data_IF_405169747611
#
_entry.id   IF_405169747611
#
_cell.length_a   1.000
_cell.length_b   1.000
_cell.length_c   1.000
_cell.angle_alpha   90.00
_cell.angle_beta   90.00
_cell.angle_gamma   90.00
#
_symmetry.space_group_name_H-M   'P 1'
#
loop_
_entity.id
_entity.type
_entity.pdbx_description
1 polymer ?
#
# COMPACT_ATOMS: atom_id res chain seq x y z
N UNK A 1 -36.28 -10.12 40.62
CA UNK A 1 -35.14 -9.23 39.60
C UNK A 1 -34.32 -8.08 41.12
N UNK A 2 -33.12 -8.11 41.40
CA UNK A 2 -32.66 -7.15 42.70
C UNK A 2 -31.39 -6.62 42.28
N UNK A 3 -30.63 -6.78 40.95
CA UNK A 3 -29.60 -6.13 40.68
C UNK A 3 -29.61 -4.33 40.64
N UNK A 4 -28.33 -4.12 41.47
CA UNK A 4 -28.16 -2.94 42.02
C UNK A 4 -29.37 -2.07 42.51
N UNK A 5 -30.50 -0.90 42.00
CA UNK A 5 -31.18 -0.48 42.58
C UNK A 5 -32.61 -1.57 42.41
N UNK A 6 -32.83 -2.16 41.64
CA UNK A 6 -33.62 -3.19 41.22
C UNK A 6 -34.16 -4.07 42.77
N UNK A 7 -35.49 -3.62 43.10
CA UNK A 7 -36.15 -3.84 44.63
C UNK A 7 -37.21 -5.15 43.85
N UNK A 8 -36.72 -6.35 43.55
CA UNK A 8 -37.27 -7.32 43.78
C UNK A 8 -38.28 -7.37 42.95
N UNK A 9 -38.17 -6.97 41.34
CA UNK A 9 -38.95 -6.61 40.98
C UNK A 9 -39.73 -7.76 39.91
N UNK A 10 -41.08 -8.15 39.93
CA UNK A 10 -41.40 -9.18 38.52
C UNK A 10 -41.86 -8.69 37.54
N UNK A 11 -41.55 -8.69 36.45
CA UNK A 11 -41.86 -8.28 35.38
C UNK A 11 -42.07 -9.00 34.25
N UNK A 12 -43.16 -9.16 33.28
CA UNK A 12 -43.91 -10.22 31.84
C UNK A 12 -43.22 -9.32 30.83
N UNK A 13 -42.18 -9.78 29.72
CA UNK A 13 -42.02 -9.28 28.86
C UNK A 13 -42.38 -9.75 27.78
N UNK A 14 -43.30 -9.20 27.23
CA UNK A 14 -43.95 -9.60 25.46
C UNK A 14 -42.63 -10.30 24.34
N UNK A 15 -42.89 -11.23 23.68
CA UNK A 15 -41.90 -11.86 23.10
C UNK A 15 -41.94 -11.22 21.65
N UNK A 16 -41.53 -11.50 20.62
CA UNK A 16 -41.30 -11.00 19.04
C UNK A 16 -42.03 -9.85 18.98
N UNK A 17 -41.84 -8.75 20.09
CA UNK A 17 -42.55 -7.39 20.16
C UNK A 17 -41.71 -6.52 19.88
N UNK A 18 -41.43 -5.02 19.69
CA UNK A 18 -40.24 -4.08 20.21
C UNK A 18 -40.77 -3.43 21.67
N UNK A 19 -40.08 -3.97 22.67
CA UNK A 19 -40.46 -3.20 23.87
C UNK A 19 -39.54 -2.27 24.58
N UNK A 20 -40.13 -1.40 24.51
CA UNK A 20 -39.18 0.25 25.26
C UNK A 20 -39.25 0.13 26.45
N UNK A 21 -38.42 -0.22 27.40
CA UNK A 21 -37.75 0.33 28.72
C UNK A 21 -37.27 1.90 28.80
N UNK A 22 -38.85 2.83 29.64
CA UNK A 22 -38.71 3.59 29.89
C UNK A 22 -38.39 4.25 31.36
N UNK A 23 -38.27 5.74 31.61
CA UNK A 23 -38.03 6.42 32.87
C UNK A 23 -37.12 6.84 33.20
N UNK A 24 -37.22 7.52 34.77
CA UNK A 24 -36.26 8.97 35.11
C UNK A 24 -34.56 8.29 35.06
N UNK A 25 -33.84 9.01 34.85
CA UNK A 25 -32.35 8.65 35.12
C UNK A 25 -31.86 7.91 35.68
N UNK A 26 -31.63 7.18 36.39
CA UNK A 26 -31.18 6.05 37.63
C UNK A 26 -32.16 5.29 38.49
N UNK A 27 -32.98 5.15 37.27
CA UNK A 27 -34.62 4.40 37.36
C UNK A 27 -34.46 2.52 37.83
N UNK A 28 -33.17 2.39 37.37
CA UNK A 28 -33.10 1.10 37.14
C UNK A 28 -33.09 0.43 35.98
N UNK A 29 -33.38 0.99 34.40
CA UNK A 29 -33.56 0.62 33.28
C UNK A 29 -32.38 0.12 32.77
N UNK A 30 -31.22 0.55 32.92
CA UNK A 30 -30.02 0.04 32.44
C UNK A 30 -29.79 -1.64 33.27
N UNK A 31 -29.85 -1.09 34.64
CA UNK A 31 -29.73 -2.63 35.61
C UNK A 31 -30.60 -3.84 34.87
N UNK A 32 -32.15 -3.52 34.77
CA UNK A 32 -33.19 -4.52 34.22
C UNK A 32 -32.57 -5.22 32.89
N UNK A 33 -32.19 -4.21 32.02
CA UNK A 33 -32.19 -4.13 30.30
C UNK A 33 -30.70 -5.06 30.19
N UNK A 34 -29.76 -4.49 30.55
CA UNK A 34 -28.17 -4.72 30.59
C UNK A 34 -27.37 -5.69 31.48
N UNK A 35 -27.78 -5.20 32.34
CA UNK A 35 -26.98 -6.19 34.11
C UNK A 35 -27.84 -7.67 34.23
N UNK A 36 -29.28 -7.49 34.01
CA UNK A 36 -29.65 -8.25 34.41
C UNK A 36 -30.24 -9.24 32.89
N UNK A 37 -31.41 -8.91 32.10
CA UNK A 37 -31.49 -9.71 31.12
C UNK A 37 -30.39 -10.08 29.73
N UNK A 38 -29.76 -9.23 29.46
CA UNK A 38 -28.56 -9.30 28.82
C UNK A 38 -27.33 -10.07 29.27
N UNK A 39 -26.93 -9.78 30.38
CA UNK A 39 -26.01 -10.51 30.76
C UNK A 39 -26.60 -12.31 31.12
N UNK A 40 -27.89 -12.45 31.98
CA UNK A 40 -28.35 -13.51 31.96
C UNK A 40 -28.46 -14.39 30.24
N UNK A 41 -28.89 -13.62 29.62
CA UNK A 41 -29.09 -14.30 27.97
C UNK A 41 -27.70 -14.79 27.56
N UNK A 42 -27.12 -13.38 27.67
CA UNK A 42 -25.31 -14.05 27.32
C UNK A 42 -24.96 -15.09 27.78
N UNK A 43 -25.07 -15.05 29.11
CA UNK A 43 -24.46 -16.29 30.25
C UNK A 43 -25.09 -17.37 29.70
N UNK A 44 -26.34 -17.87 30.21
CA UNK A 44 -26.77 -18.84 28.97
C UNK A 44 -26.77 -19.62 27.89
N UNK A 45 -26.19 -18.54 26.58
CA UNK A 45 -26.03 -19.16 25.86
C UNK A 45 -23.89 -19.43 25.55
N UNK A 46 -23.39 -18.46 26.52
CA UNK A 46 -22.11 -19.13 26.30
C UNK A 46 -22.01 -20.41 27.18
N UNK A 47 -23.21 -20.84 28.29
CA UNK A 47 -23.37 -22.01 29.08
C UNK A 47 -23.50 -23.26 27.96
N UNK A 48 -24.39 -22.80 26.53
CA UNK A 48 -24.50 -24.19 25.78
C UNK A 48 -23.68 -24.39 24.90
N UNK A 49 -22.00 -23.65 24.96
CA UNK A 49 -21.08 -23.58 24.06
C UNK A 49 -20.24 -24.74 24.56
N UNK A 50 -19.13 -24.95 23.78
CA UNK A 50 -18.40 -25.93 24.01
C UNK A 50 -17.31 -26.30 25.64
N UNK A 51 -16.88 -27.00 26.20
CA UNK A 51 -16.11 -26.67 27.47
C UNK A 51 -14.75 -25.90 27.50
N UNK A 52 -14.12 -25.85 26.42
CA UNK A 52 -13.38 -25.13 25.80
C UNK A 52 -13.77 -23.59 25.70
N UNK A 53 -14.32 -23.14 25.10
CA UNK A 53 -15.10 -21.77 24.67
C UNK A 53 -15.53 -21.26 26.42
N UNK A 54 -16.37 -21.97 27.11
CA UNK A 54 -16.57 -21.69 28.08
C UNK A 54 -15.10 -20.98 29.47
N UNK A 55 -13.79 -21.29 28.95
CA UNK A 55 -12.99 -21.04 29.25
C UNK A 55 -12.02 -19.22 29.06
N UNK A 56 -12.88 -19.46 27.83
CA UNK A 56 -12.25 -18.10 27.09
C UNK A 56 -13.30 -16.89 27.13
N UNK A 57 -14.36 -17.75 27.11
CA UNK A 57 -15.68 -16.35 27.29
C UNK A 57 -15.99 -16.38 29.20
N UNK A 58 -15.18 -15.69 29.41
CA UNK A 58 -15.09 -15.58 30.94
C UNK A 58 -16.79 -15.48 31.51
N UNK A 59 -16.28 -16.15 32.81
CA UNK A 59 -17.83 -16.72 33.27
C UNK A 59 -18.38 -14.84 33.47
N UNK A 60 -18.99 -14.76 33.27
CA UNK A 60 -20.10 -13.61 33.45
C UNK A 60 -21.09 -13.70 35.08
N UNK A 61 -20.95 -12.67 35.95
CA UNK A 61 -21.27 -12.80 37.10
C UNK A 61 -22.84 -13.33 36.78
N UNK A 62 -23.24 -14.33 37.45
CA UNK A 62 -24.79 -14.28 37.63
C UNK A 62 -25.21 -12.87 38.04
N UNK A 63 -26.70 -12.64 37.48
CA UNK A 63 -27.22 -11.65 37.78
C UNK A 63 -28.37 -12.11 38.78
N UNK A 64 -28.65 -11.46 39.95
CA UNK A 64 -29.42 -11.26 41.35
C UNK A 64 -30.62 -11.47 40.90
N UNK A 65 -31.23 -12.72 40.36
CA UNK A 65 -32.16 -13.03 40.33
C UNK A 65 -32.80 -14.26 40.29
N UNK A 66 -34.18 -14.60 40.65
CA UNK A 66 -35.01 -15.79 41.20
C UNK A 66 -34.72 -16.48 40.07
N UNK A 67 -35.94 -16.24 39.30
CA UNK A 67 -35.80 -17.20 38.17
C UNK A 67 -35.90 -16.18 36.38
N UNK A 68 -35.54 -16.38 35.40
CA UNK A 68 -35.93 -15.61 34.05
C UNK A 68 -36.63 -17.06 33.26
N UNK A 69 -37.84 -16.97 32.61
CA UNK A 69 -38.13 -17.93 31.79
C UNK A 69 -38.63 -17.52 30.35
N UNK A 70 -38.03 -18.45 29.43
CA UNK A 70 -38.27 -17.94 27.97
C UNK A 70 -37.06 -16.59 27.71
N UNK A 71 -36.34 -16.47 28.02
CA UNK A 71 -34.74 -16.25 27.43
C UNK A 71 -34.33 -16.70 26.23
N UNK A 72 -34.27 -15.19 25.01
CA UNK A 72 -33.69 -16.04 24.01
C UNK A 72 -32.15 -15.49 24.06
N UNK A 73 -30.81 -15.93 23.29
CA UNK A 73 -29.92 -14.98 23.21
C UNK A 73 -30.08 -13.94 23.10
N UNK A 74 -29.05 -13.51 23.39
CA UNK A 74 -29.13 -11.51 23.82
C UNK A 74 -27.96 -11.08 22.76
N UNK A 75 -28.20 -10.07 22.56
CA UNK A 75 -27.17 -8.98 21.91
C UNK A 75 -27.41 -7.75 22.36
N UNK A 76 -26.19 -6.84 22.99
CA UNK A 76 -26.09 -5.60 23.42
C UNK A 76 -25.88 -5.24 22.48
N UNK A 77 -26.45 -3.70 21.74
CA UNK A 77 -26.05 -2.94 21.07
C UNK A 77 -26.04 -1.22 22.01
N UNK A 78 -24.85 -1.27 22.27
CA UNK A 78 -24.91 0.05 23.37
C UNK A 78 -23.41 1.02 22.04
N UNK A 79 -24.02 2.33 23.09
CA UNK A 79 -23.01 3.40 22.46
C UNK A 79 -21.59 3.44 23.23
N UNK A 80 -21.26 1.83 23.52
CA UNK A 80 -19.57 2.28 23.46
C UNK A 80 -18.64 2.81 22.89
N UNK A 81 -17.80 3.90 22.85
CA UNK A 81 -16.68 4.03 22.31
C UNK A 81 -16.14 2.92 21.89
N UNK A 82 -16.26 2.38 20.48
CA UNK A 82 -15.30 1.11 19.86
C UNK A 82 -13.46 1.41 20.04
N UNK A 83 -12.77 0.81 20.06
CA UNK A 83 -11.34 1.05 20.46
C UNK A 83 -10.79 1.39 20.00
N UNK A 84 -10.06 2.71 19.75
CA UNK A 84 -9.56 3.28 19.15
C UNK A 84 -8.63 3.16 18.28
N UNK A 85 -8.35 1.91 17.96
CA UNK A 85 -7.23 1.28 16.85
C UNK A 85 -7.51 2.31 15.65
N UNK A 86 -5.98 2.57 15.25
CA UNK A 86 -5.99 3.63 14.21
C UNK A 86 -5.69 3.16 12.50
N UNK A 87 -5.92 1.52 12.91
CA UNK A 87 -5.91 0.37 11.71
C UNK A 87 -7.59 -0.02 11.62
N UNK A 88 -8.47 0.37 12.58
CA UNK A 88 -10.03 0.47 11.85
C UNK A 88 -10.87 1.32 11.81
N UNK A 89 -10.98 1.13 10.38
CA UNK A 89 -11.86 1.83 9.77
C UNK A 89 -13.59 1.31 9.90
N UNK A 90 -14.26 2.39 9.58
CA UNK A 90 -15.58 2.15 9.26
C UNK A 90 -16.16 0.20 8.03
N UNK A 91 -14.99 0.49 7.09
CA UNK A 91 -15.36 -0.57 5.63
C UNK A 91 -14.35 -2.06 6.82
N UNK A 92 -13.41 -1.73 7.48
CA UNK A 92 -13.15 -3.19 8.32
C UNK A 92 -14.66 -3.48 9.55
N UNK A 93 -15.18 -2.37 10.09
CA UNK A 93 -16.08 -2.55 11.39
C UNK A 93 -17.08 -3.57 10.54
N UNK A 94 -17.25 -3.18 9.27
CA UNK A 94 -18.50 -3.87 8.70
C UNK A 94 -18.37 -4.64 8.21
N UNK A 95 -17.03 -4.99 8.11
CA UNK A 95 -16.77 -6.14 7.22
C UNK A 95 -16.96 -5.80 5.20
N UNK A 96 -17.71 -4.69 4.70
CA UNK A 96 -17.66 -4.55 3.32
C UNK A 96 -15.82 -4.08 2.34
N UNK A 97 -15.03 -3.56 3.47
CA UNK A 97 -13.62 -3.71 2.72
C UNK A 97 -13.31 -4.98 2.74
N UNK A 98 -13.58 -6.38 3.37
CA UNK A 98 -13.08 -7.66 3.42
C UNK A 98 -13.87 -8.39 1.89
N UNK A 99 -15.03 -7.91 1.96
CA UNK A 99 -15.74 -8.02 0.31
C UNK A 99 -15.20 -7.23 -0.76
N UNK A 100 -14.39 -5.49 -0.21
CA UNK A 100 -13.85 -4.95 -1.46
C UNK A 100 -12.83 -5.96 -1.93
N UNK A 101 -11.79 -6.14 -0.75
CA UNK A 101 -10.36 -6.77 -1.04
C UNK A 101 -10.48 -8.45 -2.19
N UNK A 102 -11.75 -9.00 -1.89
CA UNK A 102 -12.03 -9.75 -2.83
C UNK A 102 -12.55 -9.77 -4.30
N UNK A 103 -13.06 -8.68 -4.17
CA UNK A 103 -13.67 -8.04 -5.08
C UNK A 103 -12.59 -7.77 -6.53
N UNK A 104 -11.62 -6.87 -5.66
CA UNK A 104 -10.18 -6.10 -6.52
C UNK A 104 -9.43 -7.09 -6.85
N UNK A 105 -9.70 -8.22 -5.81
CA UNK A 105 -8.34 -9.74 -6.58
C UNK A 105 -8.93 -10.61 -7.45
N UNK A 106 -10.39 -10.80 -7.20
CA UNK A 106 -11.24 -11.31 -8.34
C UNK A 106 -11.48 -10.61 -9.68
N UNK A 107 -11.95 -9.84 -9.34
CA UNK A 107 -12.41 -8.80 -11.43
C UNK A 107 -11.64 -7.64 -10.88
N UNK A 108 -10.37 -7.44 -10.40
CA UNK A 108 -9.78 -6.09 -10.52
C UNK A 108 -8.89 -6.27 -11.66
N UNK A 109 -8.90 -5.40 -12.55
CA UNK A 109 -7.89 -5.24 -13.69
C UNK A 109 -6.17 -4.09 -13.18
N UNK A 110 -5.52 -5.01 -13.05
CA UNK A 110 -4.59 -4.46 -12.16
C UNK A 110 -3.74 -4.04 -13.64
N UNK A 111 -2.90 -2.12 -13.52
CA UNK A 111 -2.54 -1.47 -14.38
C UNK A 111 -1.17 -0.95 -13.83
N UNK A 112 0.12 -0.91 -15.22
CA UNK A 112 1.71 -0.61 -14.62
C UNK A 112 1.13 0.77 -14.15
N UNK A 113 1.76 1.25 -12.84
CA UNK A 113 1.54 2.67 -11.98
C UNK A 113 2.74 3.26 -13.37
N UNK A 114 3.62 2.85 -13.99
CA UNK A 114 4.71 3.71 -15.12
C UNK A 114 4.27 4.46 -15.68
N UNK A 115 3.38 3.45 -17.25
CA UNK A 115 2.57 3.49 -17.97
C UNK A 115 0.75 3.19 -18.23
N UNK A 116 0.61 3.02 -16.79
CA UNK A 116 -0.89 2.83 -17.35
C UNK A 116 -1.57 1.56 -18.33
N UNK A 117 -0.43 0.54 -18.92
CA UNK A 117 -0.99 -0.26 -19.36
C UNK A 117 -1.81 -1.48 -18.60
N UNK A 118 -2.84 -2.02 -19.08
CA UNK A 118 -3.02 -3.27 -18.68
C UNK A 118 -2.12 -4.46 -18.28
N UNK A 119 -2.16 -5.19 -17.34
CA UNK A 119 -1.39 -6.36 -16.98
C UNK A 119 -2.53 -7.63 -16.98
N UNK A 120 -1.83 -8.46 -17.72
CA UNK A 120 -2.06 -9.78 -17.53
C UNK A 120 -1.65 -10.48 -16.92
N UNK A 121 -1.64 -11.56 -16.63
CA UNK A 121 -1.02 -12.79 -16.41
C UNK A 121 -1.79 -13.72 -17.54
N UNK A 122 -1.07 -14.65 -18.11
CA UNK A 122 -1.32 -15.89 -18.80
C UNK A 122 -0.96 -17.04 -18.68
N UNK A 123 -1.01 -18.14 -18.80
CA UNK A 123 -0.10 -19.15 -18.73
C UNK A 123 -0.26 -19.71 -19.82
N UNK A 124 1.21 -20.37 -20.30
CA UNK A 124 1.46 -20.65 -21.45
C UNK A 124 0.22 -21.80 -22.33
N UNK A 125 -0.49 -22.21 -21.65
CA UNK A 125 -1.34 -23.05 -22.58
C UNK A 125 -2.09 -21.62 -23.06
N UNK A 126 -2.82 -20.74 -22.24
CA UNK A 126 -3.95 -19.85 -22.78
C UNK A 126 -3.06 -18.83 -23.96
N UNK A 127 -2.04 -18.65 -24.08
CA UNK A 127 -1.43 -17.67 -24.83
C UNK A 127 -1.11 -19.16 -26.54
N UNK A 128 -1.00 -19.96 -26.25
CA UNK A 128 -0.81 -20.81 -27.27
C UNK A 128 -1.89 -21.30 -27.64
N UNK A 129 -3.71 -21.46 -27.21
CA UNK A 129 -4.93 -20.93 -27.54
C UNK A 129 -5.08 -19.71 -28.30
N UNK A 130 -4.77 -18.41 -27.79
CA UNK A 130 -4.81 -17.36 -28.42
C UNK A 130 -4.23 -17.36 -29.61
N UNK A 131 -2.99 -17.50 -30.23
CA UNK A 131 -2.07 -17.89 -31.05
C UNK A 131 -2.78 -18.99 -32.05
N UNK A 132 -3.03 -19.66 -31.78
CA UNK A 132 -3.41 -21.21 -32.03
C UNK A 132 -4.85 -20.39 -33.43
N UNK A 133 -5.57 -19.47 -32.24
CA UNK A 133 -7.09 -19.08 -33.14
C UNK A 133 -6.64 -18.17 -34.00
N UNK A 134 -5.35 -17.72 -34.36
CA UNK A 134 -5.09 -16.80 -35.70
C UNK A 134 -5.83 -17.14 -37.00
N UNK A 135 -6.14 -16.25 -37.50
CA UNK A 135 -6.26 -16.79 -39.38
C UNK A 135 -5.35 -18.07 -39.68
N UNK A 136 -5.55 -18.54 -40.79
CA UNK A 136 -4.74 -19.75 -41.44
C UNK A 136 -3.87 -18.83 -42.16
N UNK A 137 -2.53 -19.27 -42.21
CA UNK A 137 -1.45 -18.67 -42.86
C UNK A 137 -0.55 -17.30 -42.15
N UNK A 138 -1.17 -16.66 -41.45
CA UNK A 138 -0.60 -15.75 -40.18
C UNK A 138 0.70 -16.13 -39.81
N UNK A 139 1.72 -15.28 -39.92
CA UNK A 139 3.42 -15.49 -39.78
C UNK A 139 3.38 -14.99 -38.55
N UNK A 140 4.15 -15.84 -37.66
CA UNK A 140 4.66 -15.36 -36.42
C UNK A 140 6.45 -15.43 -35.92
N UNK A 141 6.70 -14.66 -35.76
CA UNK A 141 8.33 -14.54 -34.96
C UNK A 141 7.75 -14.35 -33.58
N UNK A 142 8.23 -15.42 -33.10
CA UNK A 142 7.96 -15.83 -31.35
C UNK A 142 9.99 -15.05 -31.08
N UNK A 143 9.62 -14.17 -29.83
CA UNK A 143 10.74 -13.64 -29.40
C UNK A 143 10.94 -13.55 -27.82
N UNK A 144 11.68 -13.94 -27.50
CA UNK A 144 12.24 -14.47 -25.91
C UNK A 144 12.71 -12.73 -25.33
N UNK A 145 12.66 -11.83 -24.75
CA UNK A 145 12.94 -10.25 -24.03
C UNK A 145 14.03 -10.76 -23.19
N UNK A 146 15.28 -10.67 -23.41
CA UNK A 146 16.57 -11.17 -22.11
C UNK A 146 16.96 -9.74 -22.16
N UNK A 147 16.83 -8.34 -23.05
CA UNK A 147 16.80 -7.31 -21.78
C UNK A 147 16.09 -5.97 -22.74
N UNK A 148 15.55 -5.27 -21.60
CA UNK A 148 14.11 -4.28 -22.30
C UNK A 148 14.76 -2.89 -21.67
N UNK A 149 15.16 -2.00 -22.54
CA UNK A 149 15.78 -0.70 -21.91
C UNK A 149 16.47 -0.81 -20.70
N UNK A 150 18.07 -1.70 -20.74
CA UNK A 150 18.71 -1.95 -19.87
C UNK A 150 19.93 -1.15 -20.10
N UNK A 151 20.68 -0.76 -19.37
CA UNK A 151 22.65 0.28 -19.47
C UNK A 151 23.20 -1.04 -19.83
N UNK A 152 24.11 -1.14 -20.87
CA UNK A 152 24.80 -2.59 -20.89
C UNK A 152 25.25 -2.68 -22.14
N UNK A 153 26.69 -3.63 -22.12
CA UNK A 153 27.20 -4.29 -23.78
C UNK A 153 26.35 -5.51 -24.02
N UNK A 154 25.74 -6.15 -22.96
CA UNK A 154 25.50 -7.77 -23.12
C UNK A 154 26.26 -8.71 -24.25
N UNK A 155 27.49 -8.31 -24.05
CA UNK A 155 28.50 -9.60 -24.77
C UNK A 155 28.47 -10.85 -24.29
N UNK A 156 28.18 -10.86 -22.90
CA UNK A 156 28.08 -12.31 -21.88
C UNK A 156 26.98 -12.71 -22.57
N UNK A 157 25.92 -12.44 -22.63
CA UNK A 157 24.56 -12.45 -22.96
C UNK A 157 24.40 -13.07 -23.98
N UNK A 158 24.86 -12.33 -25.10
CA UNK A 158 24.57 -12.90 -26.67
C UNK A 158 25.70 -13.92 -26.88
N UNK A 159 26.87 -14.43 -25.81
CA UNK A 159 27.90 -15.35 -26.21
C UNK A 159 26.95 -16.57 -25.76
N UNK A 160 26.62 -16.36 -24.57
CA UNK A 160 25.77 -17.51 -23.96
C UNK A 160 24.28 -18.10 -24.82
N UNK A 161 23.47 -17.37 -24.87
CA UNK A 161 22.72 -17.47 -26.04
C UNK A 161 22.58 -18.02 -27.82
N UNK A 162 23.71 -17.89 -28.14
CA UNK A 162 25.22 -18.44 -29.21
C UNK A 162 25.10 -19.70 -28.85
N UNK A 163 26.03 -20.65 -27.88
CA UNK A 163 26.35 -21.05 -26.96
C UNK A 163 25.05 -22.51 -27.01
N UNK A 164 23.78 -21.74 -26.58
CA UNK A 164 23.02 -22.22 -26.69
C UNK A 164 21.91 -22.56 -27.89
N UNK A 165 22.84 -22.20 -28.89
CA UNK A 165 22.22 -22.79 -30.63
C UNK A 165 21.24 -22.08 -30.87
N UNK A 166 20.59 -20.41 -30.25
CA UNK A 166 20.22 -19.83 -30.85
C UNK A 166 21.02 -19.12 -31.89
N UNK A 167 20.64 -18.67 -33.06
CA UNK A 167 21.32 -18.15 -34.34
C UNK A 167 20.65 -16.26 -34.67
N UNK A 168 19.80 -15.73 -33.80
CA UNK A 168 19.35 -14.54 -34.54
C UNK A 168 18.93 -14.07 -32.92
N UNK A 169 18.56 -12.41 -32.87
CA UNK A 169 18.20 -11.72 -32.53
C UNK A 169 17.89 -10.26 -33.13
N UNK A 170 16.55 -9.64 -32.01
CA UNK A 170 16.52 -8.16 -32.40
C UNK A 170 17.04 -7.85 -31.20
N UNK A 171 17.80 -6.52 -31.92
CA UNK A 171 18.46 -5.17 -31.24
C UNK A 171 18.15 -3.85 -31.72
N UNK A 172 17.01 -3.23 -30.40
CA UNK A 172 16.88 -2.12 -30.65
C UNK A 172 15.75 -1.85 -31.72
N UNK A 173 15.32 -3.19 -32.09
CA UNK A 173 14.41 -3.44 -33.19
C UNK A 173 15.33 -3.78 -34.46
N UNK A 174 15.98 -3.82 -34.62
CA UNK A 174 16.96 -4.22 -35.53
C UNK A 174 16.81 -5.96 -35.81
N UNK A 175 17.24 -6.64 -36.73
CA UNK A 175 17.37 -8.35 -36.95
C UNK A 175 18.79 -8.44 -37.21
N UNK A 176 19.39 -9.35 -36.18
CA UNK A 176 20.37 -9.43 -36.39
C UNK A 176 21.03 -10.97 -36.11
N UNK A 177 21.76 -11.68 -36.92
CA UNK A 177 22.41 -12.99 -36.65
C UNK A 177 23.71 -12.62 -35.54
N UNK A 178 23.62 -13.42 -34.13
CA UNK A 178 24.30 -13.23 -33.32
C UNK A 178 25.72 -12.20 -33.51
N UNK A 179 26.37 -13.28 -34.58
CA UNK A 179 27.48 -13.43 -34.88
C UNK A 179 27.95 -11.42 -35.30
N UNK A 180 26.90 -10.88 -36.12
CA UNK A 180 26.77 -9.73 -36.23
C UNK A 180 26.21 -9.04 -35.82
N UNK A 181 26.00 -8.65 -34.60
CA UNK A 181 25.72 -8.30 -33.82
C UNK A 181 26.84 -6.80 -33.29
N UNK A 182 26.38 -5.62 -33.87
CA UNK A 182 27.26 -4.58 -33.43
C UNK A 182 27.69 -4.03 -32.11
N UNK A 183 29.00 -3.93 -31.32
CA UNK A 183 29.31 -3.79 -30.11
C UNK A 183 28.46 -2.23 -29.39
N UNK A 184 27.58 -3.03 -29.01
CA UNK A 184 26.59 -2.20 -28.09
C UNK A 184 27.08 -1.15 -26.88
N UNK A 185 26.66 -0.09 -26.32
CA UNK A 185 27.41 1.06 -25.63
C UNK A 185 26.71 0.90 -24.18
N UNK A 186 27.48 0.81 -23.10
CA UNK A 186 27.94 0.41 -22.06
C UNK A 186 26.65 1.62 -21.37
N UNK A 187 26.70 3.05 -21.90
CA UNK A 187 26.08 4.15 -21.41
C UNK A 187 24.66 4.02 -21.97
N UNK A 188 24.23 3.39 -22.81
CA UNK A 188 23.30 3.70 -23.55
C UNK A 188 22.57 2.44 -23.58
N UNK A 189 20.93 2.86 -23.27
CA UNK A 189 19.62 1.80 -23.02
C UNK A 189 19.68 0.80 -24.51
N UNK A 190 19.78 -0.12 -24.26
CA UNK A 190 18.96 -1.22 -25.49
C UNK A 190 18.32 -1.94 -24.78
N UNK A 191 17.87 -2.94 -26.11
CA UNK A 191 16.76 -3.84 -25.80
C UNK A 191 16.83 -5.10 -26.73
N UNK A 192 16.90 -6.11 -26.12
CA UNK A 192 17.54 -7.42 -26.61
C UNK A 192 16.36 -8.25 -26.51
N UNK A 193 16.33 -9.11 -28.00
CA UNK A 193 15.08 -9.96 -28.20
C UNK A 193 15.72 -11.07 -28.94
N UNK A 194 15.89 -12.53 -28.33
CA UNK A 194 16.41 -14.00 -28.79
C UNK A 194 15.15 -13.98 -29.96
N UNK A 195 15.37 -14.48 -31.28
CA UNK A 195 14.35 -15.36 -32.01
C UNK A 195 14.30 -16.50 -32.11
N UNK A 196 13.37 -16.54 -31.38
CA UNK A 196 12.94 -18.43 -30.97
C UNK A 196 12.53 -19.30 -31.92
N UNK A 197 11.58 -18.85 -32.62
CA UNK A 197 10.73 -19.56 -33.88
C UNK A 197 10.35 -18.39 -35.03
N UNK A 198 10.23 -18.62 -35.88
CA UNK A 198 9.38 -18.37 -37.22
C UNK A 198 8.20 -19.50 -37.37
N UNK A 199 6.81 -18.82 -36.96
CA UNK A 199 5.92 -20.34 -37.29
C UNK A 199 4.91 -19.52 -38.10
N UNK A 200 4.30 -20.25 -39.47
CA UNK A 200 2.72 -19.98 -40.22
C UNK A 200 2.03 -20.61 -39.56
N UNK A 201 0.95 -20.32 -39.40
CA UNK A 201 -0.29 -20.93 -38.52
C UNK A 201 -0.89 -21.51 -39.90
N UNK A 202 -1.60 -23.36 -39.37
CA UNK A 202 -1.27 -24.02 -40.79
C UNK A 202 -2.47 -25.08 -39.28
N UNK A 203 -3.25 -26.15 -39.79
CA UNK A 203 -3.88 -27.36 -39.45
C UNK A 203 -2.03 -28.37 -38.68
N UNK A 204 -2.36 -28.40 -37.76
CA UNK A 204 -1.76 -29.31 -36.69
C UNK A 204 -0.23 -28.76 -36.60
N UNK A 205 0.00 -27.34 -36.10
CA UNK A 205 0.77 -27.05 -36.09
C UNK A 205 1.30 -26.53 -34.24
N UNK A 206 -0.17 -27.05 -33.86
CA UNK A 206 -0.05 -26.94 -31.82
C UNK A 206 1.04 -27.23 -31.23
N UNK A 207 2.22 -28.33 -31.49
CA UNK A 207 3.20 -29.12 -30.78
C UNK A 207 4.32 -28.29 -30.97
N UNK A 208 4.67 -27.66 -32.37
CA UNK A 208 5.75 -26.89 -32.29
C UNK A 208 5.20 -25.56 -31.72
N UNK A 209 4.43 -24.83 -31.99
CA UNK A 209 3.85 -23.44 -31.46
C UNK A 209 4.14 -24.24 -29.89
N UNK A 210 3.32 -25.12 -28.98
CA UNK A 210 3.51 -24.98 -27.48
C UNK A 210 5.46 -25.04 -27.41
N UNK A 211 6.02 -25.94 -28.00
CA UNK A 211 7.33 -25.80 -27.42
C UNK A 211 8.22 -24.87 -28.26
N UNK A 212 7.48 -23.92 -28.89
CA UNK A 212 7.87 -22.56 -29.26
C UNK A 212 8.02 -21.09 -27.87
N UNK A 213 6.32 -21.66 -27.53
CA UNK A 213 6.31 -20.45 -26.48
C UNK A 213 6.50 -20.99 -25.33
N UNK A 214 6.83 -22.12 -24.85
CA UNK A 214 7.34 -22.50 -23.48
C UNK A 214 9.22 -22.21 -23.83
N UNK A 215 9.67 -22.12 -24.63
CA UNK A 215 10.89 -22.00 -24.75
C UNK A 215 11.53 -20.33 -24.79
N UNK A 216 10.10 -19.39 -25.63
CA UNK A 216 10.68 -18.84 -25.42
C UNK A 216 10.15 -17.53 -24.14
N UNK A 217 9.12 -18.27 -23.23
CA UNK A 217 8.55 -17.93 -22.18
C UNK A 217 9.76 -17.84 -20.87
N UNK A 218 10.51 -19.43 -21.31
CA UNK A 218 11.50 -19.75 -20.23
C UNK A 218 12.82 -18.64 -20.62
N UNK A 219 13.26 -18.67 -21.55
CA UNK A 219 14.32 -17.25 -22.17
C UNK A 219 14.13 -16.27 -21.52
N UNK A 220 12.30 -15.50 -21.69
CA UNK A 220 12.47 -14.23 -21.95
C UNK A 220 11.83 -13.97 -20.04
N UNK A 221 12.24 -14.95 -19.22
CA UNK A 221 11.93 -15.17 -17.84
C UNK A 221 10.23 -14.56 -17.32
N UNK A 222 9.48 -15.43 -18.26
CA UNK A 222 8.05 -15.51 -18.22
C UNK A 222 7.70 -14.56 -18.95
N UNK A 223 8.21 -13.87 -19.73
CA UNK A 223 7.96 -13.11 -21.09
C UNK A 223 7.70 -13.22 -22.53
N UNK A 224 7.14 -13.50 -23.25
CA UNK A 224 7.16 -13.42 -24.85
C UNK A 224 6.61 -12.83 -25.35
N UNK A 225 7.28 -12.40 -26.38
CA UNK A 225 6.19 -11.07 -27.59
C UNK A 225 6.46 -12.21 -28.86
N UNK A 226 5.61 -11.73 -29.02
CA UNK A 226 4.54 -12.09 -30.54
C UNK A 226 4.60 -11.17 -31.73
N UNK A 227 5.38 -11.12 -32.34
CA UNK A 227 4.91 -10.19 -33.87
C UNK A 227 4.05 -10.81 -34.57
N UNK A 228 3.09 -10.57 -35.33
CA UNK A 228 2.06 -11.48 -35.65
C UNK A 228 1.96 -10.95 -37.32
N UNK A 229 1.98 -11.50 -38.02
CA UNK A 229 1.75 -10.53 -39.09
C UNK A 229 0.49 -11.57 -40.07
N UNK A 230 -0.73 -10.97 -40.31
CA UNK A 230 -1.64 -11.81 -40.56
C UNK A 230 -1.87 -11.79 -42.23
N UNK A 231 -2.27 -12.69 -43.08
CA UNK A 231 -2.21 -12.74 -44.60
C UNK A 231 -3.21 -11.48 -45.07
N UNK A 232 -3.98 -11.00 -44.35
CA UNK A 232 -4.89 -9.58 -44.39
C UNK A 232 -4.57 -8.68 -43.46
N UNK A 233 -3.69 -7.55 -43.23
CA UNK A 233 -3.61 -6.54 -42.33
C UNK A 233 -2.22 -5.62 -42.54
N UNK A 234 -1.94 -5.19 -40.96
CA UNK A 234 -0.59 -4.90 -40.89
C UNK A 234 -0.37 -5.25 -39.78
N UNK A 235 1.40 -5.68 -39.64
CA UNK A 235 1.93 -6.65 -38.72
C UNK A 235 2.07 -5.63 -37.60
N UNK A 236 1.58 -6.57 -36.51
CA UNK A 236 1.00 -5.61 -34.75
C UNK A 236 2.37 -6.94 -33.93
N UNK A 237 2.62 -6.30 -32.46
CA UNK A 237 3.19 -7.11 -31.89
C UNK A 237 2.11 -7.42 -30.57
N UNK A 238 1.70 -8.42 -30.05
CA UNK A 238 1.94 -8.64 -28.63
C UNK A 238 2.59 -9.37 -27.88
N UNK A 239 2.07 -9.08 -26.74
CA UNK A 239 3.17 -9.09 -25.51
C UNK A 239 2.30 -9.64 -24.09
N UNK A 240 2.74 -11.29 -24.22
CA UNK A 240 2.59 -12.26 -23.33
C UNK A 240 3.22 -12.31 -21.93
N UNK A 241 2.70 -12.33 -21.29
CA UNK A 241 3.98 -12.80 -19.68
C UNK A 241 2.61 -13.67 -19.21
N UNK A 242 3.58 -15.07 -18.21
CA UNK A 242 2.59 -15.67 -17.76
C UNK A 242 2.74 -15.35 -16.00
N UNK A 243 3.40 -14.31 -15.81
CA UNK A 243 3.32 -13.52 -14.78
C UNK A 243 2.41 -12.12 -14.61
N UNK A 244 1.86 -11.72 -13.47
CA UNK A 244 1.19 -10.07 -13.26
C UNK A 244 2.18 -9.11 -14.08
N UNK A 245 3.40 -9.26 -15.32
CA UNK A 245 4.13 -7.99 -15.26
C UNK A 245 4.06 -7.49 -16.26
N UNK A 246 4.18 -5.88 -16.26
CA UNK A 246 4.17 -5.25 -17.69
C UNK A 246 5.07 -5.56 -18.81
N UNK A 247 4.45 -5.75 -19.80
CA UNK A 247 5.39 -5.65 -20.63
C UNK A 247 7.14 -4.89 -21.34
N UNK A 248 5.80 -3.14 -21.36
CA UNK A 248 6.91 -2.40 -21.66
C UNK A 248 7.71 -1.93 -20.67
N UNK A 249 7.86 -1.66 -19.48
CA UNK A 249 8.44 -1.21 -18.07
C UNK A 249 8.51 -2.49 -17.16
N UNK A 250 8.48 -3.88 -17.23
CA UNK A 250 9.23 -5.10 -16.40
C UNK A 250 8.61 -4.76 -15.05
N UNK A 251 7.92 -4.25 -14.72
CA UNK A 251 7.42 -4.05 -13.39
C UNK A 251 6.34 -5.59 -13.24
N UNK A 252 6.48 -6.05 -12.59
CA UNK A 252 6.09 -7.59 -12.22
C UNK A 252 5.12 -7.25 -10.70
N UNK A 253 3.86 -7.69 -10.55
CA UNK A 253 3.57 -7.62 -9.40
C UNK A 253 3.12 -9.30 -8.86
N UNK A 254 2.97 -9.36 -7.92
CA UNK A 254 2.67 -11.03 -7.32
C UNK A 254 1.25 -10.96 -7.96
N UNK A 255 0.60 -12.74 -7.41
CA UNK A 255 -0.08 -12.79 -7.82
C UNK A 255 -1.20 -11.91 -7.33
N UNK A 256 -2.91 -11.79 -7.71
CA UNK A 256 -3.90 -10.83 -7.19
C UNK A 256 -4.87 -11.97 -5.92
N UNK A 257 -4.29 -11.43 -4.71
CA UNK A 257 -5.24 -12.06 -3.87
C UNK A 257 -5.64 -11.44 -2.56
N UNK A 258 -6.63 -11.43 -2.05
CA UNK A 258 -6.90 -10.27 -1.06
C UNK A 258 -6.45 -9.76 -0.08
N UNK A 259 -5.52 -10.24 0.52
CA UNK A 259 -4.21 -9.77 1.04
C UNK A 259 -3.77 -8.43 0.47
N UNK A 260 -3.38 -8.63 -0.56
CA UNK A 260 -2.60 -7.46 -1.23
C UNK A 260 -3.30 -6.29 -1.38
N UNK A 261 -4.56 -6.35 -0.98
CA UNK A 261 -5.37 -4.99 -0.61
C UNK A 261 -5.94 -4.60 0.86
N UNK A 262 -5.18 -5.40 1.88
CA UNK A 262 -5.28 -4.97 2.51
C UNK A 262 -3.95 -4.17 3.50
N UNK A 263 -4.54 -3.03 4.08
CA UNK A 263 -3.39 -2.33 4.46
C UNK A 263 -3.04 -2.90 6.09
N UNK A 264 -3.70 -4.20 6.69
CA UNK A 264 -3.43 -4.68 7.58
C UNK A 264 -2.24 -5.81 7.25
N UNK A 265 -2.06 -5.76 6.30
CA UNK A 265 -1.20 -7.30 5.99
C UNK A 265 0.54 -6.30 5.24
N UNK A 266 1.47 -6.96 5.60
CA UNK A 266 2.85 -6.13 5.03
C UNK A 266 3.02 -6.22 3.68
N UNK A 267 1.94 -7.24 3.04
CA UNK A 267 2.49 -7.09 1.98
C UNK A 267 1.59 -6.49 1.08
N UNK A 268 0.54 -5.42 1.57
CA UNK A 268 -0.53 -4.71 1.15
C UNK A 268 -0.43 -3.35 1.49
N UNK A 269 0.11 -3.25 2.60
CA UNK A 269 0.56 -1.93 3.35
C UNK A 269 1.49 -1.06 2.54
N UNK A 270 0.96 0.26 2.62
CA UNK A 270 1.99 1.42 2.64
C UNK A 270 3.68 0.78 3.16
N UNK A 271 4.37 0.96 2.29
CA UNK A 271 5.96 0.86 2.82
C UNK A 271 6.73 1.97 4.00
N UNK A 272 5.90 2.78 3.73
CA UNK A 272 6.10 4.23 3.79
C UNK A 272 5.37 4.75 5.52
N UNK A 273 4.41 3.91 5.50
CA UNK A 273 3.65 4.18 6.97
C UNK A 273 2.88 3.20 7.58
N UNK A 274 3.29 1.83 7.20
CA UNK A 274 3.27 0.91 7.64
C UNK A 274 1.32 0.49 7.48
N UNK A 275 1.02 1.18 6.78
CA UNK A 275 -0.82 0.66 6.36
C UNK A 275 -1.25 1.59 7.39
N UNK A 276 -0.90 3.12 8.10
CA UNK A 276 -1.56 3.79 8.78
C UNK A 276 -2.67 4.60 8.23
N UNK A 277 -1.97 4.92 6.77
CA UNK A 277 -2.36 6.26 5.75
C UNK A 277 -1.48 7.55 6.63
N UNK A 278 -1.11 7.55 7.41
CA UNK A 278 -0.89 9.04 7.93
C UNK A 278 0.47 8.94 8.59
N UNK A 279 1.21 9.97 8.63
CA UNK A 279 2.56 10.41 9.08
C UNK A 279 2.61 11.01 10.06
N UNK A 280 2.90 11.29 11.15
CA UNK A 280 3.24 12.44 11.83
C UNK A 280 4.22 13.37 11.62
N UNK A 281 4.01 14.24 11.59
CA UNK A 281 5.24 15.68 11.08
C UNK A 281 4.91 16.63 11.47
N UNK A 282 5.86 17.65 11.88
CA UNK A 282 5.37 18.68 12.52
C UNK A 282 4.75 20.14 11.65
N UNK A 283 3.94 20.34 12.35
CA UNK A 283 3.23 21.60 12.02
C UNK A 283 3.72 22.82 11.87
N UNK A 284 4.02 24.02 10.65
CA UNK A 284 4.96 24.64 10.84
C UNK A 284 4.05 25.85 11.50
N UNK A 285 3.12 26.08 11.72
CA UNK A 285 1.80 26.90 12.38
C UNK A 285 1.98 26.45 13.54
N UNK A 286 1.55 25.37 13.88
CA UNK A 286 1.60 25.10 15.40
C UNK A 286 3.09 25.15 16.09
N UNK A 287 4.48 25.20 15.05
CA UNK A 287 5.45 25.73 15.70
C UNK A 287 5.78 27.19 15.92
N UNK A 288 5.17 28.19 15.25
CA UNK A 288 4.91 29.10 14.99
C UNK A 288 3.70 30.11 15.24
N UNK A 289 2.52 29.69 16.47
CA UNK A 289 1.30 29.85 16.93
C UNK A 289 1.07 31.76 16.53
N UNK A 290 2.16 32.69 16.86
CA UNK A 290 1.97 33.46 16.57
C UNK A 290 2.76 34.26 15.52
N UNK A 291 2.87 34.26 14.28
CA UNK A 291 3.69 35.11 13.68
C UNK A 291 4.15 36.75 13.45
N UNK A 292 3.46 37.16 14.49
CA UNK A 292 3.65 38.72 14.45
C UNK A 292 4.59 38.85 15.60
N UNK A 293 5.17 37.80 16.53
CA UNK A 293 5.99 37.86 17.23
C UNK A 293 7.58 38.41 17.14
N UNK A 294 8.67 39.00 17.43
CA UNK A 294 9.95 38.54 17.25
C UNK A 294 10.22 36.94 16.73
N UNK A 295 11.35 36.48 16.54
CA UNK A 295 11.85 35.52 15.58
C UNK A 295 11.56 34.72 17.26
N UNK A 296 12.84 35.28 18.07
CA UNK A 296 12.77 34.26 19.45
C UNK A 296 11.62 34.43 20.42
N UNK A 297 10.42 34.40 20.10
CA UNK A 297 9.61 34.60 20.80
C UNK A 297 8.35 33.89 19.74
N UNK A 298 8.72 34.07 18.57
CA UNK A 298 7.53 33.42 17.41
C UNK A 298 7.63 31.74 17.58
N UNK A 299 8.72 31.45 17.89
CA UNK A 299 8.63 29.87 17.57
C UNK A 299 8.91 29.12 19.37
N UNK A 300 7.57 28.99 19.38
CA UNK A 300 6.50 28.28 20.42
C UNK A 300 7.36 27.47 21.12
N UNK A 301 8.18 26.16 20.84
CA UNK A 301 8.91 25.49 21.49
C UNK A 301 10.04 25.78 22.22
N UNK A 302 10.61 26.38 21.81
CA UNK A 302 11.61 27.21 21.85
C UNK A 302 11.43 28.57 22.86
N UNK A 303 10.23 28.99 23.03
CA UNK A 303 9.72 30.32 23.59
C UNK A 303 9.81 29.66 25.36
N UNK A 304 10.32 30.63 26.26
CA UNK A 304 10.33 30.36 27.58
C UNK A 304 11.95 29.80 28.34
N UNK A 305 11.60 29.35 29.71
CA UNK A 305 12.41 28.52 30.21
C UNK A 305 13.78 27.19 29.62
N UNK A 306 12.88 26.53 29.23
CA UNK A 306 13.63 25.30 28.60
C UNK A 306 14.27 25.44 27.32
N UNK A 307 13.73 27.13 26.58
CA UNK A 307 14.48 27.56 25.44
C UNK A 307 15.61 28.42 25.70
N UNK A 308 16.16 28.55 26.53
CA UNK A 308 17.40 29.39 26.91
C UNK A 308 18.83 28.83 26.41
N UNK A 309 18.93 27.22 25.98
CA UNK A 309 19.55 26.90 25.33
C UNK A 309 19.66 27.15 23.62
N UNK A 310 18.40 27.36 23.10
CA UNK A 310 18.30 27.12 21.38
C UNK A 310 18.33 28.52 20.86
N UNK A 311 18.03 29.60 22.38
CA UNK A 311 17.44 31.01 21.86
C UNK A 311 18.87 31.26 21.12
N UNK A 312 20.38 31.47 21.93
CA UNK A 312 21.35 31.92 20.91
C UNK A 312 21.91 31.37 19.89
N UNK A 313 21.41 30.56 19.50
CA UNK A 313 21.92 29.48 18.60
C UNK A 313 21.08 29.95 17.70
N UNK A 314 19.02 29.66 17.49
CA UNK A 314 18.67 31.27 16.48
C UNK A 314 18.93 32.45 16.24
N UNK A 315 19.13 32.97 17.18
CA UNK A 315 19.93 34.42 16.86
C UNK A 315 20.67 34.41 16.44
N UNK A 316 22.12 33.32 16.81
CA UNK A 316 23.07 33.71 15.61
C UNK A 316 22.84 32.82 14.39
N UNK A 317 21.52 32.26 14.38
CA UNK A 317 21.24 31.59 12.59
C UNK A 317 20.87 32.95 12.01
N UNK A 318 19.91 33.20 12.56
CA UNK A 318 18.99 34.71 11.55
C UNK A 318 19.95 35.72 11.45
N UNK A 319 20.94 36.18 12.37
CA UNK A 319 22.04 36.57 11.99
C UNK A 319 23.48 36.65 10.87
N UNK A 320 23.50 35.38 10.96
CA UNK A 320 24.31 34.81 9.64
C UNK A 320 23.71 34.57 8.45
N UNK A 321 22.24 34.59 8.86
CA UNK A 321 21.29 34.95 7.36
C UNK A 321 20.82 36.30 7.01
N UNK A 322 21.24 37.38 7.76
CA UNK A 322 21.52 38.73 7.33
C UNK A 322 19.53 38.71 8.10
N UNK A 323 19.02 38.27 9.17
CA UNK A 323 18.00 38.82 9.76
C UNK A 323 17.99 39.32 10.70
N UNK A 324 17.42 40.43 11.85
CA UNK A 324 17.62 40.85 12.51
C UNK A 324 16.88 39.96 13.88
N UNK A 325 17.23 39.10 14.79
CA UNK A 325 16.63 38.44 15.85
C UNK A 325 15.18 39.05 16.16
N UNK A 326 15.22 40.72 16.22
CA UNK A 326 13.77 41.43 16.69
C UNK A 326 13.17 41.47 16.03
N UNK A 327 12.85 41.15 14.31
CA UNK A 327 11.80 41.12 13.44
C UNK A 327 10.60 40.52 13.71
N UNK A 328 9.22 40.50 13.24
CA UNK A 328 8.83 39.96 13.57
C UNK A 328 8.59 38.58 12.06
N UNK A 329 8.13 37.32 12.97
CA UNK A 329 8.17 36.50 12.04
C UNK A 329 7.71 36.88 10.52
N UNK A 330 6.38 37.27 10.78
CA UNK A 330 5.75 37.57 9.37
C UNK A 330 6.45 38.43 7.90
N UNK A 331 7.09 39.32 8.60
CA UNK A 331 8.14 40.44 8.14
C UNK A 331 9.31 39.95 7.82
N UNK A 332 10.10 37.79 8.06
CA UNK A 332 10.90 37.66 7.51
C UNK A 332 10.25 37.07 6.09
N UNK A 333 11.64 37.35 5.06
CA UNK A 333 11.70 37.19 3.93
C UNK A 333 11.41 35.22 3.67
N UNK A 334 10.35 35.13 2.72
CA UNK A 334 10.12 33.52 2.51
C UNK A 334 11.35 32.85 2.60
N UNK A 335 12.32 33.32 1.24
CA UNK A 335 13.80 32.11 1.71
C UNK A 335 14.23 32.27 3.23
N UNK A 336 14.54 33.24 3.83
CA UNK A 336 14.97 32.91 4.96
C UNK A 336 14.48 32.56 6.06
N UNK A 337 12.97 32.17 5.80
CA UNK A 337 11.94 31.50 7.19
C UNK A 337 12.37 30.17 6.50
N UNK A 338 11.76 29.69 5.31
CA UNK A 338 12.67 28.49 4.82
C UNK A 338 13.74 27.85 5.21
N UNK A 339 14.93 28.61 5.34
CA UNK A 339 16.21 28.35 6.59
C UNK A 339 16.60 28.21 7.42
N UNK A 340 15.19 29.02 7.73
CA UNK A 340 15.60 29.16 9.58
C UNK A 340 14.60 27.81 9.72
N UNK A 341 13.61 27.53 9.51
CA UNK A 341 12.41 26.06 9.54
C UNK A 341 13.20 25.43 9.34
N UNK A 342 13.95 24.87 7.78
CA UNK A 342 14.07 23.63 7.36
C UNK A 342 15.88 23.25 7.66
N UNK A 343 16.33 24.41 8.16
CA UNK A 343 17.90 24.09 7.86
C UNK A 343 18.18 24.98 6.71
N UNK A 344 19.58 25.18 6.72
CA UNK A 344 20.81 25.93 5.58
C UNK A 344 21.74 24.67 4.70
N UNK A 345 21.33 24.92 3.04
CA UNK A 345 22.09 24.42 2.57
C UNK A 345 23.46 24.61 3.17
N UNK A 346 23.94 25.25 3.10
CA UNK A 346 25.32 25.37 3.12
C UNK A 346 26.22 25.68 4.46
N UNK A 347 27.11 25.64 5.13
CA UNK A 347 27.68 26.48 6.03
C UNK A 347 27.55 27.73 6.38
N UNK A 348 26.79 27.97 7.55
CA UNK A 348 27.06 29.21 8.12
C UNK A 348 27.92 29.83 9.08
N UNK A 349 28.25 30.72 9.31
CA UNK A 349 29.13 31.38 10.55
C UNK A 349 28.22 31.94 11.66
N UNK A 350 28.04 30.72 12.52
CA UNK A 350 27.57 31.67 14.06
C UNK A 350 28.03 31.75 14.88
N UNK A 351 28.16 33.45 15.23
CA UNK A 351 28.82 34.11 16.10
C UNK A 351 27.40 34.47 17.05
N UNK A 352 28.14 33.72 18.52
CA UNK A 352 27.71 33.72 19.94
C UNK A 352 28.15 34.97 20.40
N UNK A 353 27.05 35.16 21.88
CA UNK A 353 27.48 36.43 22.28
C UNK A 353 28.74 36.50 23.33
N UNK A 354 29.32 34.98 23.58
CA UNK A 354 30.21 34.88 24.47
C UNK A 354 31.06 34.38 23.49
N UNK A 355 31.73 34.93 22.39
CA UNK A 355 32.94 35.62 21.43
C UNK A 355 33.11 33.88 20.81
N UNK A 356 32.34 32.70 20.85
CA UNK A 356 32.37 31.28 20.66
C UNK A 356 31.55 31.58 18.93
N UNK A 357 32.56 31.30 18.13
CA UNK A 357 32.31 31.12 16.64
C UNK A 357 32.35 30.12 16.01
N UNK A 358 31.30 29.24 15.54
CA UNK A 358 31.44 27.95 14.76
C UNK A 358 30.79 28.25 13.47
N UNK A 359 31.40 27.58 12.34
CA UNK A 359 30.88 27.49 11.14
C UNK A 359 30.37 25.89 10.90
N UNK A 360 28.98 26.24 10.78
CA UNK A 360 28.38 24.68 10.39
C UNK A 360 26.73 25.03 10.05
N UNK A 361 26.13 23.64 9.15
CA UNK A 361 24.95 24.03 8.54
C UNK A 361 24.10 24.61 10.03
N UNK A 362 22.99 25.20 9.83
CA UNK A 362 21.99 25.18 10.63
C UNK A 362 20.97 23.98 10.46
N UNK A 363 20.53 23.02 11.44
CA UNK A 363 19.71 22.18 11.35
C UNK A 363 18.49 22.67 10.97
N UNK A 364 17.77 23.84 11.28
CA UNK A 364 16.40 24.16 11.35
C UNK A 364 15.90 24.00 12.48
N UNK A 365 14.50 24.67 12.85
CA UNK A 365 14.25 24.93 13.78
C UNK A 365 12.97 23.45 13.76
N UNK A 366 12.93 22.69 12.79
CA UNK A 366 12.15 21.33 12.47
C UNK A 366 12.73 20.54 11.90
N UNK A 367 13.24 19.24 12.80
CA UNK A 367 13.81 17.98 12.13
C UNK A 367 13.51 18.08 11.04
N UNK A 368 14.04 17.31 9.73
CA UNK A 368 13.88 17.30 8.35
C UNK A 368 13.80 15.81 8.67
#
# INVERSE_FOLDING_TARGET
>A
ARVHNLKNISVDIPRNKLVVITGVSGSGKSSLAFDTLYAEGQRRYVESLSTYARQFLGVMERPDVDAIEGLSPAISIEQKTTSRNPRSTVGTITEVYDYLRLLFARAGEPHCYQCGRRIESQPASRIIEILEALPEGTRLVLLAPIARNKKGEFRRELARIAEEGFVRVRVDGEMYAIEDVPPLDKQVRHTIEIVVDRIVIREGVRTRLADSVETALRYGEGTLIAEIRPPEGEPYEEIFSERYACAACGISYPELEPRLFSFNSPVGACPACDGLGVRTVFDPDWVIPDPTKPLAAAVEPWAGREGIFFRPMLEAAARALGVDPQTPWNAIPEPKRRELLYGTKRPITLRFSKGRVLTRRFEGIIPL
#
